data_IF_665524268986
#
_entry.id   IF_665524268986
#
_cell.length_a   1.000
_cell.length_b   1.000
_cell.length_c   1.000
_cell.angle_alpha   90.00
_cell.angle_beta   90.00
_cell.angle_gamma   90.00
#
_symmetry.space_group_name_H-M   'P 1'
#
loop_
_entity.id
_entity.type
_entity.pdbx_description
1 polymer ?
#
# COMPACT_ATOMS: atom_id res chain seq x y z
N UNK A 1 -7.62 -15.69 11.86
CA UNK A 1 -6.78 -14.83 10.95
C UNK A 1 -7.73 -14.03 10.17
N UNK A 2 -7.53 -12.66 10.12
CA UNK A 2 -8.51 -11.82 9.07
C UNK A 2 -8.15 -12.18 7.65
N UNK A 3 -9.05 -12.27 6.42
CA UNK A 3 -8.62 -12.55 5.15
C UNK A 3 -8.85 -11.16 4.32
N UNK A 4 -7.47 -10.49 4.32
CA UNK A 4 -7.21 -9.90 2.86
C UNK A 4 -7.63 -10.05 1.50
N UNK A 5 -8.90 -9.56 0.92
CA UNK A 5 -9.25 -9.17 -0.12
C UNK A 5 -9.04 -8.05 -1.09
N UNK A 6 -8.06 -7.98 -2.40
CA UNK A 6 -7.59 -6.60 -2.97
C UNK A 6 -7.53 -6.97 -4.48
N UNK A 7 -7.65 -6.13 -5.30
CA UNK A 7 -7.51 -6.08 -6.46
C UNK A 7 -6.13 -4.90 -7.15
N UNK A 8 -5.09 -5.42 -6.95
CA UNK A 8 -4.05 -4.09 -7.81
C UNK A 8 -4.01 -4.38 -9.09
N UNK A 9 -3.59 -2.71 -10.01
CA UNK A 9 -3.87 -2.33 -10.66
C UNK A 9 -1.90 -1.94 -10.85
N UNK A 10 -1.22 -1.73 -11.80
CA UNK A 10 -0.25 -1.15 -12.10
C UNK A 10 -0.25 0.60 -12.72
N UNK A 11 0.07 1.46 -12.53
CA UNK A 11 -0.18 2.69 -13.08
C UNK A 11 0.84 3.48 -14.17
N UNK A 12 0.62 3.23 -15.16
CA UNK A 12 1.28 4.03 -15.88
C UNK A 12 0.96 5.75 -15.34
N UNK A 13 2.96 6.08 -14.74
CA UNK A 13 3.22 7.35 -14.38
C UNK A 13 2.37 8.60 -14.78
N UNK A 14 2.06 8.52 -16.30
CA UNK A 14 1.48 9.81 -17.11
C UNK A 14 0.00 9.74 -16.62
N UNK A 15 -0.61 8.53 -15.91
CA UNK A 15 -1.85 8.21 -16.29
C UNK A 15 -2.52 8.86 -14.71
N UNK A 16 -1.33 9.41 -13.65
CA UNK A 16 -1.34 9.29 -12.34
C UNK A 16 -2.52 10.58 -11.92
N UNK A 17 -2.74 11.76 -12.72
CA UNK A 17 -3.63 12.47 -12.63
C UNK A 17 -4.75 12.51 -13.23
N UNK A 18 -5.04 12.13 -14.04
CA UNK A 18 -6.30 11.62 -14.35
C UNK A 18 -6.97 10.77 -14.20
N UNK A 19 -6.36 9.30 -13.34
CA UNK A 19 -7.20 8.88 -12.57
C UNK A 19 -7.19 9.10 -11.09
N UNK A 20 -6.26 10.03 -10.54
CA UNK A 20 -7.00 10.84 -9.64
C UNK A 20 -8.09 11.67 -9.60
N UNK A 21 -8.28 12.45 -10.65
CA UNK A 21 -9.31 13.39 -11.43
C UNK A 21 -10.92 12.10 -11.03
N UNK A 22 -10.64 10.98 -12.15
CA UNK A 22 -11.82 10.36 -12.34
C UNK A 22 -11.96 9.33 -10.84
N UNK A 23 -10.85 9.45 -9.77
CA UNK A 23 -11.41 8.82 -8.18
C UNK A 23 -12.65 9.90 -7.87
N UNK A 24 -12.18 11.12 -7.83
CA UNK A 24 -13.03 12.43 -7.31
C UNK A 24 -14.09 12.47 -7.91
N UNK A 25 -14.70 11.55 -8.50
CA UNK A 25 -15.53 11.91 -9.32
C UNK A 25 -16.78 10.99 -8.50
N UNK A 26 -16.46 10.11 -8.02
CA UNK A 26 -17.33 9.00 -7.49
C UNK A 26 -17.71 8.84 -5.61
N UNK A 27 -17.12 10.43 -5.34
CA UNK A 27 -18.37 10.65 -4.49
C UNK A 27 -18.13 10.05 -2.94
N UNK A 28 -16.77 9.32 -3.14
CA UNK A 28 -16.37 8.17 -2.05
C UNK A 28 -16.22 9.30 -0.87
N UNK A 29 -16.06 9.00 0.89
CA UNK A 29 -15.02 9.57 1.41
C UNK A 29 -13.78 9.71 0.87
N UNK A 30 -13.12 11.04 0.65
CA UNK A 30 -11.43 11.73 0.33
C UNK A 30 -10.73 11.69 1.27
N UNK A 31 -9.29 11.17 1.20
CA UNK A 31 -8.70 11.17 2.66
C UNK A 31 -7.35 11.75 1.73
N UNK A 32 -6.66 12.72 2.66
CA UNK A 32 -5.83 13.21 1.76
C UNK A 32 -3.91 12.20 1.96
N UNK A 33 -3.48 12.50 0.92
CA UNK A 33 -2.19 11.78 0.87
C UNK A 33 -1.20 11.78 2.69
N UNK A 34 -1.36 10.63 2.67
CA UNK A 34 -0.12 10.15 3.94
C UNK A 34 1.27 9.42 3.47
N UNK A 35 1.61 9.68 4.19
CA UNK A 35 3.45 8.87 4.24
C UNK A 35 3.24 7.65 5.25
N UNK A 36 3.55 6.62 4.18
CA UNK A 36 3.67 5.46 5.08
C UNK A 36 5.09 4.74 4.49
N UNK A 37 5.74 4.52 6.13
CA UNK A 37 7.26 3.87 6.24
C UNK A 37 7.27 2.52 6.23
N UNK A 38 7.65 1.72 5.65
CA UNK A 38 7.87 0.21 5.88
C UNK A 38 9.32 -0.21 5.96
N UNK A 39 9.48 -1.04 7.48
CA UNK A 39 10.54 -2.05 7.36
C UNK A 39 10.34 -3.07 7.39
N UNK A 40 11.10 -3.93 6.23
CA UNK A 40 10.98 -5.79 6.16
C UNK A 40 12.04 -6.32 6.50
N UNK A 41 11.52 -7.39 7.16
CA UNK A 41 12.20 -8.13 7.95
C UNK A 41 12.61 -9.67 7.78
N UNK A 42 13.47 -10.22 7.46
CA UNK A 42 14.05 -11.41 6.87
C UNK A 42 15.37 -12.52 7.58
N UNK A 43 15.63 -13.53 7.48
CA UNK A 43 16.43 -14.03 7.90
C UNK A 43 17.17 -14.27 7.49
N UNK A 44 19.00 -14.77 7.42
CA UNK A 44 19.47 -14.46 6.46
C UNK A 44 19.46 -15.80 5.19
N UNK A 45 18.83 -16.79 5.83
CA UNK A 45 18.55 -17.77 4.71
C UNK A 45 16.92 -18.00 3.88
N UNK A 46 16.45 -16.44 4.13
CA UNK A 46 15.29 -16.28 3.19
C UNK A 46 13.84 -16.93 3.67
N UNK A 47 13.73 -17.77 4.88
CA UNK A 47 12.88 -18.29 5.96
C UNK A 47 11.37 -17.66 5.33
N UNK A 48 11.33 -16.45 5.47
CA UNK A 48 9.81 -16.27 4.97
C UNK A 48 9.15 -16.10 3.58
N UNK A 49 10.58 -16.22 2.94
CA UNK A 49 9.67 -15.74 1.10
C UNK A 49 10.00 -17.50 0.92
N UNK A 50 10.39 -18.26 1.52
CA UNK A 50 10.39 -19.47 1.19
C UNK A 50 8.81 -20.13 1.97
N UNK A 51 8.18 -19.46 2.47
CA UNK A 51 6.77 -19.60 2.90
C UNK A 51 5.83 -18.56 2.36
N UNK A 52 6.17 -17.95 1.24
CA UNK A 52 5.67 -16.80 1.04
C UNK A 52 4.75 -15.69 1.32
N UNK A 53 5.56 -16.11 2.73
CA UNK A 53 5.05 -14.76 4.01
C UNK A 53 6.03 -13.53 4.20
N UNK A 54 5.48 -12.50 4.38
CA UNK A 54 6.20 -11.34 4.95
C UNK A 54 5.72 -10.45 6.29
N UNK A 55 6.81 -9.84 6.60
CA UNK A 55 6.52 -9.33 7.94
C UNK A 55 7.02 -8.15 7.88
N UNK A 56 6.17 -7.08 8.50
CA UNK A 56 6.66 -5.42 8.29
C UNK A 56 6.13 -5.11 9.55
N UNK A 57 6.94 -4.13 9.72
CA UNK A 57 6.90 -2.71 10.67
C UNK A 57 6.20 -1.68 10.29
N UNK A 58 5.50 -1.09 10.10
CA UNK A 58 4.69 0.33 9.15
C UNK A 58 4.46 1.48 10.38
N UNK A 59 5.62 2.64 10.33
CA UNK A 59 4.83 3.55 10.39
C UNK A 59 4.29 4.84 9.90
N UNK A 60 3.55 5.68 10.38
CA UNK A 60 2.50 6.48 9.04
C UNK A 60 2.27 7.92 9.92
N UNK A 61 3.00 8.49 9.24
CA UNK A 61 3.39 9.54 9.79
C UNK A 61 1.81 10.60 9.78
N UNK A 62 1.29 10.43 10.81
CA UNK A 62 0.04 11.74 10.64
C UNK A 62 1.07 13.17 11.06
N UNK A 63 0.16 13.92 10.11
CA UNK A 63 0.01 15.78 11.09
C UNK A 63 -0.72 15.47 12.32
N UNK A 64 -0.27 15.94 13.11
CA UNK A 64 -1.30 16.80 14.63
C UNK A 64 -2.08 17.56 14.45
#
# INVERSE_FOLDING_TARGET
MAQEIELKFIVNHSAVEALRDHLNTLGGEHHDPVQLLNIYYETPDNWLRGHDMGLRIRGEKRSL
#
